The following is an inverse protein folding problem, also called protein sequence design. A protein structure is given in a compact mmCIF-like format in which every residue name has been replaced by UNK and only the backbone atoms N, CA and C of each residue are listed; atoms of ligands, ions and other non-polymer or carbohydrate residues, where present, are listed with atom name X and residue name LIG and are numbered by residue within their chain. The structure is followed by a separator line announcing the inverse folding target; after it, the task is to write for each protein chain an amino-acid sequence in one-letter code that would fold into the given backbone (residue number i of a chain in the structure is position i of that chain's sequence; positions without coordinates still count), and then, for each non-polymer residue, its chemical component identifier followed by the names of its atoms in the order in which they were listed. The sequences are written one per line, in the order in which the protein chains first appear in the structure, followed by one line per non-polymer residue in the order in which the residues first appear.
data_IF_800787059416
#
_entry.id   IF_800787059416
#
_cell.length_a   1.000
_cell.length_b   1.000
_cell.length_c   1.000
_cell.angle_alpha   90.00
_cell.angle_beta   90.00
_cell.angle_gamma   90.00
#
_symmetry.space_group_name_H-M   'P 1'
#
loop_
_entity.id
_entity.type
_entity.pdbx_description
1 polymer ?
#
# COMPACT_ATOMS: atom_id res chain seq x y z
N UNK A 1 -18.08 -12.03 -3.50
CA UNK A 1 -18.66 -11.44 -2.40
C UNK A 1 -16.93 -11.50 -0.94
N UNK A 2 -16.63 -9.82 -0.65
CA UNK A 2 -15.33 -10.32 0.08
C UNK A 2 -15.31 -11.29 1.34
N UNK A 3 -15.03 -11.41 2.10
CA UNK A 3 -15.05 -12.49 3.45
C UNK A 3 -15.21 -11.47 4.39
N UNK A 4 -15.05 -9.93 4.50
CA UNK A 4 -15.54 -8.97 5.90
C UNK A 4 -16.97 -8.40 5.12
N UNK A 5 -17.16 -8.64 3.97
CA UNK A 5 -18.89 -8.37 3.53
C UNK A 5 -19.83 -9.79 3.88
N UNK A 6 -19.37 -10.89 3.78
CA UNK A 6 -19.95 -11.91 4.53
C UNK A 6 -20.36 -11.43 5.55
N UNK A 7 -19.32 -11.59 6.39
CA UNK A 7 -19.27 -11.65 7.99
C UNK A 7 -20.23 -10.44 8.28
N UNK A 8 -20.48 -9.07 7.73
CA UNK A 8 -21.24 -7.99 8.30
C UNK A 8 -23.07 -8.68 7.73
N UNK A 9 -22.73 -9.46 7.02
CA UNK A 9 -24.46 -9.47 6.29
C UNK A 9 -24.65 -10.77 7.29
N UNK A 10 -24.08 -11.55 8.04
CA UNK A 10 -24.05 -12.64 9.01
C UNK A 10 -24.77 -11.69 10.36
N UNK A 11 -23.98 -11.01 10.67
CA UNK A 11 -23.96 -9.97 11.81
C UNK A 11 -25.27 -9.04 11.76
N UNK A 12 -25.44 -8.64 10.60
CA UNK A 12 -26.97 -7.70 10.42
C UNK A 12 -28.27 -8.29 10.24
N UNK A 13 -27.98 -9.77 10.09
CA UNK A 13 -29.30 -11.05 10.24
C UNK A 13 -29.52 -10.91 11.44
N UNK A 14 -28.28 -11.75 12.16
CA UNK A 14 -28.31 -11.85 13.85
C UNK A 14 -28.94 -10.69 14.54
N UNK A 15 -28.19 -9.54 14.58
CA UNK A 15 -29.19 -8.49 14.91
C UNK A 15 -30.43 -8.32 14.75
N UNK A 16 -31.33 -8.47 13.39
CA UNK A 16 -32.30 -8.30 12.50
C UNK A 16 -32.97 -9.09 13.84
N UNK A 17 -32.54 -10.41 13.87
CA UNK A 17 -32.83 -11.52 14.99
C UNK A 17 -33.35 -11.19 16.27
N UNK A 18 -32.18 -10.62 16.65
CA UNK A 18 -32.42 -10.28 18.08
C UNK A 18 -33.69 -8.93 18.40
N UNK A 19 -33.62 -8.46 17.21
CA UNK A 19 -34.84 -7.40 17.69
C UNK A 19 -36.06 -8.13 17.40
N UNK A 20 -36.14 -8.93 16.09
CA UNK A 20 -37.76 -9.25 16.35
C UNK A 20 -37.97 -10.31 17.81
N UNK A 21 -37.04 -11.41 18.18
CA UNK A 21 -37.16 -11.64 19.69
C UNK A 21 -37.69 -10.56 20.61
N UNK A 22 -36.95 -10.06 20.48
CA UNK A 22 -37.26 -8.84 21.31
C UNK A 22 -38.58 -8.46 21.54
N UNK A 23 -39.29 -8.08 20.24
CA UNK A 23 -39.98 -7.79 19.78
C UNK A 23 -41.20 -8.56 20.35
N UNK A 24 -41.09 -10.17 20.23
CA UNK A 24 -41.98 -11.12 20.55
C UNK A 24 -42.02 -11.17 22.00
N UNK A 25 -40.81 -11.39 22.86
CA UNK A 25 -40.92 -11.97 23.83
C UNK A 25 -41.86 -10.75 24.83
N UNK A 26 -42.13 -9.11 24.49
CA UNK A 26 -43.64 -8.38 24.66
C UNK A 26 -44.47 -9.07 24.70
N UNK A 27 -45.12 -9.96 23.46
CA UNK A 27 -46.45 -10.42 23.72
C UNK A 27 -46.03 -11.92 23.97
N UNK A 28 -45.77 -12.10 24.70
CA UNK A 28 -45.98 -13.43 25.81
C UNK A 28 -45.54 -13.21 27.51
N UNK A 29 -46.10 -12.00 27.74
CA UNK A 29 -45.84 -11.64 28.94
C UNK A 29 -46.92 -12.11 29.75
N UNK A 30 -47.24 -13.00 30.38
CA UNK A 30 -48.55 -13.86 31.34
C UNK A 30 -49.14 -13.20 31.66
N UNK A 31 -50.67 -12.94 31.16
CA UNK A 31 -51.48 -12.36 31.32
C UNK A 31 -52.16 -12.86 32.53
N UNK A 32 -52.01 -14.14 33.04
CA UNK A 32 -52.58 -14.56 34.46
C UNK A 32 -52.11 -13.67 35.65
N UNK A 33 -51.24 -12.51 35.59
CA UNK A 33 -50.64 -11.21 36.66
C UNK A 33 -51.81 -10.49 36.34
N UNK A 34 -51.91 -9.88 35.06
CA UNK A 34 -53.07 -8.85 35.26
C UNK A 34 -54.05 -8.46 35.33
N UNK A 35 -54.47 -8.92 36.59
CA UNK A 35 -56.22 -8.83 36.69
C UNK A 35 -56.45 -7.58 37.68
N UNK A 36 -55.58 -6.15 37.56
CA UNK A 36 -55.82 -5.40 38.18
C UNK A 36 -55.46 -3.55 36.99
N UNK A 37 -54.58 -3.91 36.42
CA UNK A 37 -54.13 -2.96 35.49
C UNK A 37 -54.74 -2.78 34.00
N UNK A 38 -54.86 -1.61 33.88
CA UNK A 38 -55.43 -1.36 32.29
C UNK A 38 -54.50 -2.16 30.99
N UNK A 39 -55.05 -3.24 30.64
CA UNK A 39 -54.09 -4.12 29.37
C UNK A 39 -53.21 -2.60 28.29
N UNK A 40 -53.89 -2.28 27.95
CA UNK A 40 -53.41 -1.03 27.61
C UNK A 40 -52.33 0.19 27.74
N UNK A 41 -51.92 0.41 29.30
CA UNK A 41 -51.41 0.67 29.80
C UNK A 41 -50.17 0.02 29.98
N UNK A 42 -49.98 -1.60 30.30
CA UNK A 42 -49.07 -2.15 29.89
C UNK A 42 -48.42 -2.65 29.05
N UNK A 43 -49.19 -2.57 27.73
CA UNK A 43 -48.97 -2.50 26.40
C UNK A 43 -47.95 -1.43 26.14
N UNK A 44 -48.45 -0.04 26.49
CA UNK A 44 -47.51 0.73 26.22
C UNK A 44 -46.65 0.77 26.86
N UNK A 45 -46.07 0.87 28.38
CA UNK A 45 -45.42 0.45 28.93
C UNK A 45 -44.26 -0.03 28.63
N UNK A 46 -44.31 -1.40 28.23
CA UNK A 46 -44.11 -2.39 27.48
C UNK A 46 -43.21 -1.72 26.12
N UNK A 47 -43.66 -1.62 25.48
CA UNK A 47 -43.89 -1.17 24.32
C UNK A 47 -42.92 0.16 24.50
N UNK A 48 -42.83 1.01 25.03
CA UNK A 48 -41.84 2.44 25.14
C UNK A 48 -40.44 1.55 25.56
N UNK A 49 -40.80 1.05 26.49
CA UNK A 49 -39.33 0.14 27.00
C UNK A 49 -38.85 -0.64 25.92
N UNK A 50 -39.22 -1.55 25.04
CA UNK A 50 -38.77 -1.62 24.10
C UNK A 50 -38.15 -0.94 23.03
N UNK A 51 -38.79 0.34 22.59
CA UNK A 51 -38.77 1.82 22.01
C UNK A 51 -37.37 2.52 21.82
N UNK A 52 -37.09 2.66 23.87
CA UNK A 52 -36.13 3.26 24.48
C UNK A 52 -34.85 2.37 24.05
N UNK A 53 -35.14 0.92 24.62
CA UNK A 53 -33.72 0.21 24.46
C UNK A 53 -33.23 -0.24 23.11
N UNK A 54 -34.07 -0.01 22.20
CA UNK A 54 -33.68 -0.24 20.84
C UNK A 54 -33.49 1.23 20.31
N UNK A 55 -34.02 2.35 20.86
CA UNK A 55 -32.84 3.75 20.57
C UNK A 55 -31.93 4.13 20.43
N UNK A 56 -30.96 3.43 21.43
CA UNK A 56 -29.80 3.30 22.29
C UNK A 56 -28.73 2.77 20.88
N UNK A 57 -28.85 1.43 20.78
CA UNK A 57 -29.01 1.04 19.45
C UNK A 57 -28.99 1.43 17.57
N UNK A 58 -29.73 2.00 17.50
CA UNK A 58 -30.20 2.98 16.56
C UNK A 58 -28.83 3.48 15.44
N UNK A 59 -28.24 4.85 16.32
CA UNK A 59 -27.27 5.66 16.47
C UNK A 59 -26.01 4.95 15.67
N UNK A 60 -25.23 3.60 16.40
CA UNK A 60 -24.49 2.64 16.14
C UNK A 60 -24.62 1.61 14.81
N UNK A 61 -26.18 2.22 14.39
CA UNK A 61 -26.65 0.80 13.20
C UNK A 61 -26.49 1.81 11.88
N UNK A 62 -26.88 2.94 12.12
CA UNK A 62 -26.53 4.03 11.50
C UNK A 62 -25.32 4.15 10.78
N UNK A 63 -24.35 4.72 12.18
CA UNK A 63 -23.20 4.75 11.72
C UNK A 63 -22.54 3.63 10.84
N UNK A 64 -22.72 1.59 11.69
CA UNK A 64 -22.29 1.23 10.87
C UNK A 64 -22.82 0.95 9.26
N UNK A 65 -23.96 1.61 9.25
CA UNK A 65 -24.25 1.54 7.66
C UNK A 65 -23.61 2.17 6.45
N UNK A 66 -23.09 3.57 7.71
CA UNK A 66 -22.72 4.59 6.63
C UNK A 66 -20.68 4.26 6.50
N UNK A 67 -20.30 3.66 7.08
CA UNK A 67 -19.06 3.49 6.96
C UNK A 67 -19.00 1.98 6.09
N UNK A 68 -19.83 1.22 6.20
CA UNK A 68 -19.64 0.74 4.72
C UNK A 68 -20.04 1.02 3.46
N UNK A 69 -20.78 2.05 3.15
CA UNK A 69 -20.86 2.39 2.20
C UNK A 69 -19.66 3.32 1.40
N UNK A 70 -18.73 3.20 2.15
CA UNK A 70 -17.05 3.86 2.39
C UNK A 70 -16.18 3.07 1.45
N UNK A 71 -16.65 1.58 2.08
CA UNK A 71 -15.63 0.42 1.53
C UNK A 71 -14.33 0.28 2.12
N UNK A 72 -13.85 1.49 1.83
CA UNK A 72 -12.61 1.69 3.01
C UNK A 72 -12.52 1.42 4.34
N UNK A 73 -13.06 1.28 4.80
CA UNK A 73 -13.21 1.06 6.27
C UNK A 73 -14.77 0.41 6.83
N UNK A 74 -14.76 -0.98 6.44
CA UNK A 74 -15.59 -2.02 6.80
C UNK A 74 -15.43 -2.62 7.97
N UNK A 75 -14.11 -2.87 8.34
CA UNK A 75 -13.96 -3.08 9.89
C UNK A 75 -14.49 -1.84 10.85
N UNK A 76 -14.70 -1.02 10.60
CA UNK A 76 -15.11 0.04 11.38
C UNK A 76 -16.83 0.02 11.48
N UNK A 77 -17.23 -0.28 10.29
CA UNK A 77 -18.59 -0.61 10.41
C UNK A 77 -19.11 -1.90 11.24
N UNK A 78 -18.12 -2.62 11.14
CA UNK A 78 -18.55 -4.27 11.83
C UNK A 78 -18.57 -3.59 13.23
N UNK A 79 -17.65 -3.57 14.13
CA UNK A 79 -17.36 -2.75 15.31
C UNK A 79 -18.45 -1.75 15.94
N UNK A 80 -18.95 -0.82 14.93
CA UNK A 80 -19.97 -0.24 15.31
C UNK A 80 -21.29 -1.17 15.93
N UNK A 81 -21.70 -2.08 14.75
CA UNK A 81 -22.92 -2.80 14.61
C UNK A 81 -22.75 -4.04 16.12
N UNK A 82 -21.53 -4.24 16.03
CA UNK A 82 -21.39 -5.26 17.47
C UNK A 82 -21.54 -4.22 18.54
N UNK A 83 -20.92 -3.09 19.11
CA UNK A 83 -21.60 -2.05 20.15
C UNK A 83 -23.00 -1.89 19.87
N UNK A 84 -23.57 -2.17 18.89
CA UNK A 84 -24.83 -1.91 19.26
C UNK A 84 -25.74 -2.96 19.19
N UNK A 85 -25.57 -4.12 18.76
CA UNK A 85 -25.37 -5.25 18.89
C UNK A 85 -25.51 -5.72 20.66
N UNK A 86 -24.67 -5.40 21.17
CA UNK A 86 -24.28 -5.69 22.59
C UNK A 86 -25.30 -4.66 23.70
N UNK A 87 -25.38 -3.38 23.59
CA UNK A 87 -25.72 -2.45 24.07
C UNK A 87 -27.39 -2.93 24.48
N UNK A 88 -27.61 -3.33 23.01
CA UNK A 88 -29.14 -3.99 22.86
C UNK A 88 -29.90 -5.16 23.67
N UNK A 89 -28.66 -6.61 23.67
CA UNK A 89 -28.42 -7.23 24.43
C UNK A 89 -28.43 -7.03 25.93
N UNK A 90 -27.71 -6.25 25.98
CA UNK A 90 -27.85 -5.90 27.74
C UNK A 90 -28.70 -5.21 28.66
N UNK A 91 -29.56 -4.51 27.52
CA UNK A 91 -31.12 -3.89 27.75
C UNK A 91 -32.14 -5.33 27.90
N UNK A 92 -31.94 -5.88 26.98
CA UNK A 92 -33.12 -7.27 27.70
C UNK A 92 -32.86 -8.06 28.90
N UNK A 93 -31.46 -8.14 29.60
CA UNK A 93 -30.87 -8.87 30.45
C UNK A 93 -31.63 -8.18 32.01
N UNK A 94 -31.53 -6.38 31.34
CA UNK A 94 -31.53 -5.23 32.44
C UNK A 94 -33.59 -5.62 32.60
N UNK A 95 -34.15 -5.22 31.26
CA UNK A 95 -35.38 -5.98 31.73
C UNK A 95 -35.90 -7.12 32.18
N UNK A 96 -35.38 -8.18 31.56
CA UNK A 96 -35.85 -9.29 32.39
C UNK A 96 -35.72 -9.14 33.86
N UNK A 97 -34.51 -9.02 33.96
CA UNK A 97 -34.20 -8.72 35.91
C UNK A 97 -35.09 -7.61 36.41
N UNK A 98 -35.94 -6.46 35.90
CA UNK A 98 -36.76 -5.50 36.64
C UNK A 98 -38.15 -6.54 36.67
N UNK A 99 -38.46 -7.45 35.63
CA UNK A 99 -39.80 -8.26 35.50
C UNK A 99 -39.18 -9.16 36.38
N UNK A 100 -37.86 -9.82 36.70
CA UNK A 100 -38.06 -10.99 37.41
C UNK A 100 -37.98 -10.40 39.05
N UNK A 101 -37.96 -9.29 39.34
CA UNK A 101 -37.47 -8.52 40.20
C UNK A 101 -39.41 -8.67 40.80
N UNK A 102 -40.36 -7.96 39.70
CA UNK A 102 -41.41 -7.95 40.46
C UNK A 102 -42.32 -8.91 40.52
N UNK A 103 -41.85 -9.82 40.37
CA UNK A 103 -42.44 -11.35 40.65
C UNK A 103 -42.10 -11.81 42.12
N UNK A 104 -41.37 -10.92 42.85
CA UNK A 104 -41.57 -11.12 44.15
C UNK A 104 -43.03 -10.30 44.85
N UNK A 105 -43.12 -11.51 45.97
CA UNK A 105 -44.44 -10.36 46.96
C UNK A 105 -43.82 -9.79 47.83
N UNK A 106 -43.53 -8.10 47.40
CA UNK A 106 -42.93 -7.05 47.97
C UNK A 106 -43.41 -6.25 48.42
N UNK A 107 -43.88 -5.63 49.52
CA UNK A 107 -44.86 -4.54 49.44
C UNK A 107 -44.52 -3.74 49.23
N UNK A 108 -45.59 -2.98 48.14
CA UNK A 108 -45.25 -2.22 47.09
C UNK A 108 -44.82 -0.90 47.12
N UNK A 109 -44.20 -0.33 48.14
CA UNK A 109 -43.20 0.54 48.30
C UNK A 109 -41.57 -0.26 47.89
N UNK A 110 -41.33 -1.49 48.60
CA UNK A 110 -40.02 -1.63 47.96
C UNK A 110 -39.90 -1.90 46.67
N UNK A 111 -41.00 -2.56 45.72
CA UNK A 111 -40.95 -2.61 44.23
C UNK A 111 -40.61 -1.04 43.73
N UNK A 112 -41.52 0.27 44.23
CA UNK A 112 -40.88 1.15 43.85
C UNK A 112 -39.32 2.09 43.63
N UNK A 113 -38.87 1.40 44.57
CA UNK A 113 -37.32 1.67 45.19
C UNK A 113 -36.52 1.21 44.18
N UNK A 114 -36.76 -0.39 44.51
CA UNK A 114 -35.96 -1.17 42.94
C UNK A 114 -36.30 -0.64 41.65
N UNK A 115 -37.26 0.07 41.68
CA UNK A 115 -37.99 0.56 39.83
C UNK A 115 -36.74 1.85 39.56
N UNK A 116 -37.17 2.68 40.34
CA UNK A 116 -36.17 4.16 40.86
C UNK A 116 -34.46 3.61 40.27
N UNK A 117 -34.25 2.99 41.84
CA UNK A 117 -32.29 2.66 41.43
C UNK A 117 -32.22 2.11 40.19
N UNK A 118 -32.63 0.90 40.05
CA UNK A 118 -32.79 0.54 38.22
C UNK A 118 -32.74 1.29 37.31
N UNK A 119 -33.50 2.07 37.29
CA UNK A 119 -34.26 3.67 35.91
C UNK A 119 -32.59 4.54 36.82
N UNK A 120 -31.74 4.89 37.53
CA UNK A 120 -30.61 5.72 37.70
C UNK A 120 -29.62 4.32 37.42
N UNK A 121 -29.59 3.78 37.68
CA UNK A 121 -28.36 3.07 37.40
C UNK A 121 -27.99 2.14 36.02
N UNK A 122 -28.85 2.02 35.43
CA UNK A 122 -28.59 1.78 33.72
C UNK A 122 -28.02 3.12 33.44
N UNK A 123 -28.26 4.12 32.84
CA UNK A 123 -27.40 5.03 32.06
C UNK A 123 -26.29 4.94 32.94
N UNK A 124 -25.55 5.02 33.65
CA UNK A 124 -24.80 4.56 34.36
C UNK A 124 -24.05 3.38 33.93
N UNK A 125 -24.34 2.37 33.61
CA UNK A 125 -23.86 0.73 33.36
C UNK A 125 -23.81 1.13 31.59
N UNK A 126 -24.76 1.40 31.00
CA UNK A 126 -24.44 1.80 29.36
C UNK A 126 -23.39 3.25 29.35
N UNK A 127 -22.88 3.69 30.15
CA UNK A 127 -21.94 4.94 29.59
C UNK A 127 -20.97 4.03 29.75
N UNK A 128 -20.32 3.50 31.16
CA UNK A 128 -19.43 2.24 31.53
C UNK A 128 -18.70 1.60 30.21
N UNK A 129 -20.05 0.55 30.09
CA UNK A 129 -20.00 -0.38 28.54
C UNK A 129 -19.20 0.16 27.28
N UNK A 130 -19.68 1.57 27.08
CA UNK A 130 -19.48 2.18 26.10
C UNK A 130 -17.48 3.07 25.96
N UNK A 131 -17.45 2.87 27.64
CA UNK A 131 -16.05 3.60 27.83
C UNK A 131 -15.49 2.48 27.40
N UNK A 132 -15.53 0.94 27.99
CA UNK A 132 -14.94 -0.03 27.95
C UNK A 132 -14.76 -0.15 26.67
N UNK A 133 -15.86 -0.69 25.52
CA UNK A 133 -15.75 -0.62 24.16
C UNK A 133 -14.84 -0.19 23.73
N UNK A 134 -14.64 1.37 23.70
CA UNK A 134 -13.73 2.20 22.90
C UNK A 134 -12.34 2.11 23.24
N UNK A 135 -12.12 1.80 25.11
CA UNK A 135 -11.08 1.23 25.30
C UNK A 135 -10.42 0.16 24.99
N UNK A 136 -11.26 -0.94 24.64
CA UNK A 136 -10.54 -2.27 23.80
C UNK A 136 -10.42 -1.94 22.30
N UNK A 137 -11.40 -0.72 21.49
CA UNK A 137 -10.95 -0.61 19.61
C UNK A 137 -9.83 0.28 19.77
N UNK A 138 -9.47 1.25 20.47
CA UNK A 138 -7.99 1.86 20.63
C UNK A 138 -7.09 0.96 21.01
N UNK A 139 -6.88 -0.17 21.71
CA UNK A 139 -6.53 -1.00 22.12
C UNK A 139 -5.65 -1.63 20.80
N UNK A 140 -6.86 -2.57 20.18
CA UNK A 140 -6.60 -3.60 18.98
C UNK A 140 -6.21 -2.79 18.13
N UNK A 141 -6.72 -1.42 17.69
CA UNK A 141 -5.94 -0.55 16.31
C UNK A 141 -4.72 0.15 16.84
N UNK A 142 -3.85 0.24 18.17
CA UNK A 142 -2.61 -0.02 18.66
C UNK A 142 -2.02 -1.08 18.00
N UNK A 143 -2.99 -2.22 18.05
CA UNK A 143 -1.95 -3.83 17.86
C UNK A 143 -1.62 -3.92 16.46
N UNK A 144 -2.58 -3.46 15.33
CA UNK A 144 -2.92 -3.56 14.05
C UNK A 144 -1.77 -1.99 13.41
N UNK A 145 -1.45 -1.14 14.54
CA UNK A 145 -0.44 -0.12 13.85
C UNK A 145 0.93 -0.15 14.66
N UNK A 146 1.40 -1.03 15.88
CA UNK A 146 2.46 -1.43 16.56
C UNK A 146 3.01 -2.28 14.66
N UNK A 147 2.06 -3.33 14.24
CA UNK A 147 2.30 -4.33 13.14
C UNK A 147 2.92 -3.91 12.38
N UNK A 148 1.82 -2.70 11.30
CA UNK A 148 2.43 -1.81 10.41
C UNK A 148 3.36 -0.86 10.57
N UNK A 149 4.17 -0.80 11.52
CA UNK A 149 5.28 0.36 11.95
C UNK A 149 6.10 -0.56 11.54
N UNK A 150 5.95 -1.91 12.15
CA UNK A 150 7.04 -3.41 11.90
C UNK A 150 7.12 -3.53 10.24
N UNK A 151 6.31 -3.19 9.47
CA UNK A 151 6.46 -4.20 8.21
C UNK A 151 6.46 -2.93 7.42
N UNK A 152 6.67 -1.57 8.08
CA UNK A 152 7.15 -0.37 7.49
C UNK A 152 8.80 0.05 7.42
N UNK A 153 9.34 -1.11 8.84
CA UNK A 153 10.94 -0.83 9.31
C UNK A 153 11.72 -1.95 8.38
N UNK A 154 10.73 -3.14 8.46
CA UNK A 154 11.31 -4.15 7.67
C UNK A 154 11.76 -4.09 5.95
N UNK A 155 10.42 -3.40 5.49
CA UNK A 155 10.45 -2.62 4.32
C UNK A 155 11.59 -1.50 4.04
N UNK A 156 11.89 -0.48 4.82
CA UNK A 156 13.09 0.11 4.86
C UNK A 156 14.46 -0.29 5.37
N UNK A 157 14.25 -1.60 5.87
CA UNK A 157 15.85 -2.21 6.23
C UNK A 157 16.02 -2.91 5.23
N UNK A 158 14.99 -3.39 3.92
CA UNK A 158 14.90 -4.30 2.77
C UNK A 158 15.92 -3.06 1.86
N UNK A 159 14.95 -1.78 1.77
CA UNK A 159 15.24 -1.29 0.79
C UNK A 159 16.84 -0.84 0.80
N UNK A 160 17.14 -0.12 1.75
CA UNK A 160 18.99 -0.43 2.90
C UNK A 160 19.66 -0.97 2.24
N UNK A 161 19.12 -1.90 2.71
CA UNK A 161 19.96 -3.78 1.93
C UNK A 161 20.19 -3.53 0.54
N UNK A 162 19.01 -3.45 -0.73
CA UNK A 162 19.13 -3.69 -1.56
C UNK A 162 19.83 -2.49 -2.41
N UNK A 163 20.01 -1.20 -1.40
CA UNK A 163 21.05 0.19 -2.27
C UNK A 163 22.55 -0.53 -1.74
N UNK A 164 22.91 -1.12 -0.60
CA UNK A 164 24.09 -1.47 -0.29
C UNK A 164 24.29 -2.40 -1.46
N UNK A 165 24.02 -3.61 -1.37
CA UNK A 165 24.15 -4.71 -2.42
C UNK A 165 24.04 -4.19 -3.71
N UNK A 166 23.63 -3.31 -4.39
CA UNK A 166 23.67 -2.75 -5.22
C UNK A 166 25.00 -1.62 -5.56
N UNK A 167 25.25 -0.86 -4.32
CA UNK A 167 26.65 -0.47 -4.65
C UNK A 167 27.81 -1.10 -4.31
N UNK A 168 27.67 -2.32 -3.78
CA UNK A 168 28.69 -3.43 -3.85
C UNK A 168 29.07 -3.84 -5.26
N UNK A 169 27.95 -4.31 -6.11
CA UNK A 169 27.72 -4.44 -7.21
C UNK A 169 28.08 -3.65 -8.40
N UNK A 170 27.85 -2.58 -8.16
CA UNK A 170 29.22 -1.39 -9.07
C UNK A 170 30.18 -1.15 -9.02
N UNK A 171 30.66 -1.19 -7.49
CA UNK A 171 32.22 -1.31 -7.02
C UNK A 171 32.48 -2.49 -7.70
N UNK A 172 32.33 -3.73 -7.37
CA UNK A 172 32.75 -5.04 -8.21
C UNK A 172 32.99 -4.43 -9.76
N UNK A 173 31.62 -4.33 -10.35
CA UNK A 173 31.54 -3.92 -12.15
C UNK A 173 32.54 -2.71 -12.72
N UNK A 174 32.18 -1.61 -11.88
CA UNK A 174 33.83 -0.27 -12.43
C UNK A 174 34.72 -0.65 -11.58
N UNK A 175 35.43 -1.27 -10.53
CA UNK A 175 36.83 -1.18 -10.31
C UNK A 175 37.55 -1.85 -11.29
N UNK A 176 38.60 -1.04 -11.98
CA UNK A 176 39.60 -1.79 -12.84
C UNK A 176 40.81 -2.17 -11.99
N UNK A 177 40.61 -3.27 -11.82
CA UNK A 177 41.89 -4.29 -11.18
C UNK A 177 43.01 -3.83 -11.11
N UNK A 178 43.55 -4.02 -12.42
CA UNK A 178 45.06 -3.79 -13.08
C UNK A 178 45.20 -2.84 -12.43
N UNK A 179 44.22 -1.64 -13.06
CA UNK A 179 44.38 -0.04 -12.50
C UNK A 179 44.63 0.39 -11.55
N UNK A 180 43.59 -0.59 -10.57
CA UNK A 180 43.94 -0.18 -8.69
C UNK A 180 45.53 -1.20 -8.30
N UNK A 181 45.94 -2.37 -8.73
CA UNK A 181 46.93 -3.02 -8.61
C UNK A 181 47.95 -1.80 -8.90
N UNK A 182 48.43 -1.11 -10.10
CA UNK A 182 48.77 -0.55 -10.48
C UNK A 182 49.27 1.09 -9.90
N UNK A 183 48.03 1.47 -8.67
CA UNK A 183 48.18 2.69 -7.99
C UNK A 183 48.26 2.49 -6.75
N UNK A 184 48.53 1.14 -6.43
CA UNK A 184 48.77 0.93 -5.29
C UNK A 184 50.41 0.46 -5.41
N UNK A 185 50.63 0.33 -5.66
CA UNK A 185 52.13 -0.65 -6.18
C UNK A 185 53.08 0.67 -6.19
N UNK A 186 52.48 2.32 -6.12
CA UNK A 186 53.22 3.53 -6.63
C UNK A 186 53.93 3.91 -7.80
N UNK A 187 53.81 2.63 -8.77
CA UNK A 187 53.90 3.03 -10.18
C UNK A 187 53.40 3.91 -11.00
N UNK A 188 51.95 4.28 -10.69
CA UNK A 188 51.25 5.56 -10.90
C UNK A 188 51.15 6.24 -10.01
N UNK A 189 51.85 6.90 -9.66
CA UNK A 189 51.96 8.35 -8.95
C UNK A 189 50.61 9.18 -9.34
N UNK A 190 49.45 9.47 -9.05
CA UNK A 190 48.30 10.09 -9.40
C UNK A 190 47.98 11.19 -7.87
N UNK A 191 48.30 12.81 -8.44
CA UNK A 191 48.12 13.58 -7.16
C UNK A 191 46.69 13.91 -7.24
N UNK A 192 45.83 14.24 -6.20
CA UNK A 192 44.54 14.49 -6.28
C UNK A 192 43.85 15.58 -6.77
N UNK A 193 45.12 16.87 -6.83
CA UNK A 193 44.40 18.06 -7.43
C UNK A 193 44.71 17.65 -8.36
N UNK A 194 45.38 17.07 -9.66
CA UNK A 194 45.67 17.66 -11.09
C UNK A 194 44.57 16.20 -11.39
N UNK A 195 44.03 15.22 -10.51
CA UNK A 195 43.15 13.98 -11.07
C UNK A 195 41.70 15.24 -11.00
N UNK A 196 41.70 15.65 -10.15
CA UNK A 196 40.54 16.89 -9.75
C UNK A 196 40.33 17.64 -11.09
N UNK A 197 41.89 18.78 -11.63
CA UNK A 197 41.53 19.19 -12.67
C UNK A 197 41.34 18.76 -13.76
N UNK A 198 41.47 17.48 -14.37
CA UNK A 198 41.49 16.65 -15.50
C UNK A 198 39.97 16.27 -15.33
N UNK A 199 39.41 15.79 -14.20
CA UNK A 199 37.82 15.05 -13.90
C UNK A 199 37.02 16.29 -14.85
N UNK A 200 36.75 17.22 -14.83
CA UNK A 200 36.16 18.00 -15.77
C UNK A 200 36.38 18.59 -16.97
N UNK A 201 37.50 18.32 -17.22
CA UNK A 201 37.79 17.74 -19.05
C UNK A 201 37.27 15.97 -19.27
N UNK A 202 37.25 15.20 -18.43
CA UNK A 202 37.11 13.74 -18.70
C UNK A 202 35.72 14.06 -18.51
N UNK A 203 34.60 14.82 -17.84
CA UNK A 203 33.30 14.79 -17.78
C UNK A 203 32.77 15.51 -19.13
N UNK A 204 33.33 16.46 -20.01
CA UNK A 204 32.76 16.55 -21.22
C UNK A 204 32.82 15.55 -21.97
N UNK A 205 34.46 14.63 -21.85
CA UNK A 205 34.21 14.03 -22.71
C UNK A 205 33.17 12.44 -22.63
N UNK A 206 32.85 12.00 -21.72
CA UNK A 206 31.99 11.43 -21.23
C UNK A 206 30.79 11.82 -21.94
N UNK A 207 30.41 13.30 -21.86
CA UNK A 207 29.06 13.84 -22.24
C UNK A 207 28.92 13.82 -24.10
N UNK A 208 30.24 14.07 -24.24
CA UNK A 208 30.77 13.67 -26.06
C UNK A 208 30.13 12.50 -26.14
N UNK A 209 30.91 11.19 -25.66
CA UNK A 209 31.25 9.80 -25.89
C UNK A 209 29.30 9.18 -25.63
N UNK A 210 28.40 9.68 -24.46
CA UNK A 210 26.99 9.89 -24.59
C UNK A 210 26.44 10.27 -25.97
N UNK A 211 26.70 11.87 -26.82
CA UNK A 211 26.10 12.14 -27.67
C UNK A 211 26.41 10.60 -28.83
N UNK A 212 27.29 10.20 -29.15
CA UNK A 212 28.01 9.95 -29.83
C UNK A 212 27.75 8.08 -30.17
N UNK A 213 27.32 7.93 -28.69
CA UNK A 213 26.64 6.59 -28.53
C UNK A 213 27.96 5.41 -28.66
N UNK A 214 28.87 5.78 -28.62
CA UNK A 214 30.07 4.86 -28.04
C UNK A 214 30.21 4.26 -26.93
N UNK A 215 28.89 2.83 -26.53
CA UNK A 215 29.00 2.87 -25.36
C UNK A 215 30.19 1.51 -24.38
N UNK A 216 31.04 1.27 -25.24
CA UNK A 216 32.47 0.80 -25.39
C UNK A 216 33.15 1.65 -24.67
N UNK A 217 33.72 2.56 -24.88
CA UNK A 217 34.40 3.72 -24.81
C UNK A 217 34.22 4.59 -23.17
N UNK A 218 32.48 4.10 -23.22
CA UNK A 218 31.85 5.44 -22.14
C UNK A 218 32.39 4.09 -21.00
N UNK A 219 32.04 2.55 -20.95
CA UNK A 219 32.10 1.82 -20.09
C UNK A 219 33.56 1.82 -19.77
N UNK A 220 34.70 2.14 -20.35
CA UNK A 220 36.06 1.96 -20.01
C UNK A 220 36.49 3.35 -19.51
N UNK A 221 36.02 4.32 -19.91
CA UNK A 221 35.99 5.61 -19.62
C UNK A 221 35.01 5.69 -17.75
N UNK A 222 34.07 5.35 -17.62
CA UNK A 222 33.72 4.80 -16.73
C UNK A 222 34.48 4.08 -15.63
N UNK A 223 35.14 3.00 -15.66
CA UNK A 223 35.83 2.24 -15.51
C UNK A 223 37.18 3.04 -14.93
N UNK A 224 37.72 3.56 -15.53
CA UNK A 224 39.35 4.25 -15.26
C UNK A 224 38.77 5.81 -14.35
N UNK A 225 37.70 6.23 -14.32
CA UNK A 225 37.67 7.72 -13.55
C UNK A 225 37.04 7.27 -12.45
N UNK A 226 36.08 6.03 -12.12
CA UNK A 226 35.33 5.35 -11.04
C UNK A 226 36.53 4.84 -10.15
N UNK A 227 37.58 4.46 -10.83
CA UNK A 227 38.62 3.04 -10.27
C UNK A 227 39.47 4.44 -9.46
N UNK A 228 39.97 5.93 -9.98
CA UNK A 228 40.58 6.83 -9.36
C UNK A 228 39.98 7.26 -8.48
N UNK A 229 38.37 8.01 -8.66
CA UNK A 229 38.06 8.45 -7.51
C UNK A 229 37.84 7.71 -6.47
N UNK A 230 37.62 6.67 -6.65
CA UNK A 230 37.51 5.15 -5.14
C UNK A 230 38.98 5.70 -4.60
N UNK A 231 40.03 5.42 -5.29
CA UNK A 231 41.24 5.13 -4.96
C UNK A 231 41.59 6.53 -4.15
N UNK A 232 41.49 7.74 -4.53
CA UNK A 232 41.11 9.51 -3.77
C UNK A 232 40.46 9.50 -2.64
N UNK A 233 39.31 8.70 -2.35
CA UNK A 233 38.39 8.87 -1.47
C UNK A 233 37.69 10.14 -2.05
N UNK A 234 37.24 10.38 -3.22
CA UNK A 234 36.77 11.44 -3.66
C UNK A 234 34.92 11.23 -3.47
N UNK A 235 34.02 11.58 -2.74
CA UNK A 235 33.06 10.74 -2.05
C UNK A 235 32.03 12.10 -3.60
N UNK A 236 32.38 13.05 -3.39
CA UNK A 236 31.31 13.89 -4.31
C UNK A 236 30.89 13.45 -5.72
N UNK A 237 32.33 13.07 -5.86
CA UNK A 237 33.02 12.70 -7.59
C UNK A 237 32.15 11.23 -7.95
N UNK A 238 32.45 10.18 -6.77
CA UNK A 238 31.41 8.77 -6.37
C UNK A 238 30.53 9.11 -6.57
N UNK A 239 29.55 9.72 -5.98
CA UNK A 239 28.02 10.13 -6.05
C UNK A 239 27.93 10.96 -7.61
N UNK A 240 28.73 11.47 -8.36
CA UNK A 240 28.29 12.07 -9.66
C UNK A 240 28.23 10.98 -10.94
N UNK A 241 29.32 10.41 -10.65
CA UNK A 241 29.64 8.80 -11.39
C UNK A 241 28.32 8.14 -11.06
N UNK A 242 28.38 7.59 -9.65
CA UNK A 242 26.86 6.36 -9.71
C UNK A 242 26.04 7.21 -10.61
N UNK A 243 25.37 8.40 -10.46
CA UNK A 243 24.51 8.60 -11.14
C UNK A 243 24.53 8.90 -12.53
N UNK A 244 25.29 9.27 -13.15
CA UNK A 244 25.51 8.75 -15.06
C UNK A 244 26.28 7.20 -15.05
N UNK A 245 26.39 6.54 -14.20
CA UNK A 245 26.80 5.10 -14.54
C UNK A 245 25.26 4.06 -14.97
N UNK A 246 24.29 4.78 -13.42
CA UNK A 246 22.74 4.46 -13.47
C UNK A 246 22.45 4.80 -15.13
N UNK A 247 22.45 5.91 -15.40
CA UNK A 247 21.77 6.88 -16.86
C UNK A 247 22.30 5.48 -17.50
N UNK A 248 23.65 5.73 -17.68
CA UNK A 248 23.97 4.53 -19.03
C UNK A 248 23.53 3.50 -18.61
N UNK A 249 23.32 2.68 -17.57
CA UNK A 249 22.46 1.51 -18.01
C UNK A 249 21.73 1.15 -18.17
N UNK A 250 20.44 2.37 -17.71
CA UNK A 250 19.30 2.60 -18.66
C UNK A 250 19.19 2.51 -19.85
N UNK A 251 20.13 3.93 -20.68
CA UNK A 251 20.04 3.91 -21.62
C UNK A 251 21.02 2.98 -22.78
N UNK A 252 21.64 2.17 -22.17
CA UNK A 252 22.08 0.36 -22.89
C UNK A 252 21.14 -0.31 -22.81
N UNK A 253 20.22 -0.41 -21.88
CA UNK A 253 19.22 -1.73 -21.78
C UNK A 253 18.44 -1.18 -22.85
N UNK A 254 18.33 -0.27 -22.59
CA UNK A 254 16.71 0.48 -23.50
C UNK A 254 16.86 0.23 -24.76
N UNK A 255 18.36 0.53 -25.24
CA UNK A 255 18.37 0.23 -26.68
C UNK A 255 19.37 -1.24 -27.19
N UNK A 256 19.42 -1.76 -25.99
CA UNK A 256 19.48 -3.26 -26.75
C UNK A 256 18.10 -3.75 -26.72
N UNK A 257 17.15 -3.63 -25.60
CA UNK A 257 15.29 -4.19 -25.91
C UNK A 257 14.72 -3.62 -27.00
N UNK A 258 15.37 -1.97 -27.70
CA UNK A 258 14.63 -1.55 -28.68
C UNK A 258 15.21 -2.27 -29.79
N UNK A 259 16.91 -2.54 -29.69
CA UNK A 259 17.02 -3.12 -31.48
C UNK A 259 16.88 -4.85 -31.56
N UNK A 260 16.56 -5.39 -29.93
CA UNK A 260 15.98 -6.92 -30.13
C UNK A 260 14.49 -6.79 -30.42
N UNK A 261 13.20 -5.92 -30.31
CA UNK A 261 11.70 -5.43 -30.55
C UNK A 261 11.54 -5.99 -31.60
N UNK A 262 12.66 -5.05 -32.81
CA UNK A 262 12.42 -4.90 -33.96
C UNK A 262 12.73 -6.63 -34.79
N UNK A 263 13.36 -7.48 -33.99
CA UNK A 263 13.69 -8.73 -34.28
C UNK A 263 12.74 -10.00 -34.05
N UNK A 264 12.16 -9.58 -32.58
CA UNK A 264 12.04 -10.78 -31.98
C UNK A 264 10.43 -10.62 -31.32
N UNK A 265 9.38 -11.00 -31.52
CA UNK A 265 8.30 -11.09 -31.35
C UNK A 265 8.14 -11.40 -29.30
N UNK A 266 8.68 -12.37 -29.41
CA UNK A 266 9.03 -12.65 -27.65
C UNK A 266 10.38 -12.72 -26.83
N UNK A 267 10.53 -12.29 -26.10
CA UNK A 267 12.20 -12.32 -25.48
C UNK A 267 11.79 -13.01 -23.93
N UNK A 268 12.86 -13.87 -23.44
CA UNK A 268 12.95 -13.71 -21.90
C UNK A 268 14.32 -12.94 -21.87
N UNK A 269 13.79 -12.52 -20.00
CA UNK A 269 15.15 -11.26 -19.50
C UNK A 269 16.19 -12.06 -19.48
N UNK A 270 16.49 -13.44 -19.60
CA UNK A 270 17.76 -14.00 -19.34
C UNK A 270 18.43 -13.95 -20.98
N UNK A 271 17.87 -14.10 -22.18
CA UNK A 271 17.88 -13.52 -23.81
C UNK A 271 18.65 -12.26 -23.79
N UNK A 272 17.57 -11.15 -23.14
CA UNK A 272 17.92 -9.52 -23.16
C UNK A 272 19.57 -9.55 -22.32
N UNK A 273 19.15 -10.14 -21.42
CA UNK A 273 20.93 -10.19 -20.47
C UNK A 273 22.03 -10.84 -20.79
N UNK A 274 21.79 -11.64 -21.55
CA UNK A 274 22.67 -12.09 -22.90
C UNK A 274 23.24 -11.09 -23.59
N UNK A 275 22.56 -10.11 -23.85
CA UNK A 275 23.11 -8.88 -25.09
C UNK A 275 23.25 -8.04 -24.89
N UNK A 276 23.05 -7.44 -23.68
CA UNK A 276 23.19 -6.30 -22.90
C UNK A 276 24.46 -5.72 -22.32
N UNK A 277 25.18 -4.89 -22.05
CA UNK A 277 26.33 -4.83 -21.17
C UNK A 277 25.78 -5.40 -20.08
N UNK A 278 25.03 -5.38 -19.39
CA UNK A 278 24.50 -5.48 -18.06
C UNK A 278 23.70 -6.51 -17.76
N UNK A 279 24.18 -7.89 -17.29
CA UNK A 279 23.59 -8.56 -16.84
C UNK A 279 22.53 -9.20 -16.09
N UNK A 280 22.31 -7.69 -15.33
CA UNK A 280 21.04 -7.89 -14.03
C UNK A 280 19.78 -7.94 -14.31
N UNK A 281 19.70 -9.35 -14.36
CA UNK A 281 17.84 -9.03 -15.04
C UNK A 281 17.14 -8.42 -14.12
N UNK A 282 16.65 -8.37 -12.50
CA UNK A 282 16.03 -7.53 -12.08
C UNK A 282 16.46 -5.93 -12.36
N UNK A 283 17.43 -5.46 -13.04
CA UNK A 283 17.66 -3.71 -13.31
C UNK A 283 17.05 -3.75 -14.86
N UNK A 284 16.81 -4.67 -15.87
CA UNK A 284 16.19 -5.24 -16.87
C UNK A 284 14.92 -5.13 -16.43
N UNK A 285 14.08 -5.50 -15.91
CA UNK A 285 12.68 -6.24 -15.96
C UNK A 285 12.23 -4.67 -15.55
N UNK A 286 13.07 -3.54 -14.45
CA UNK A 286 12.63 -2.04 -14.36
C UNK A 286 12.88 -1.22 -14.71
N UNK A 287 13.83 -1.55 -16.16
CA UNK A 287 13.75 -0.59 -17.34
C UNK A 287 12.53 -1.03 -18.34
N UNK A 288 12.65 -2.15 -18.32
CA UNK A 288 11.27 -2.82 -19.10
C UNK A 288 9.83 -2.47 -18.79
N UNK A 289 9.58 -2.27 -17.47
CA UNK A 289 8.19 -1.69 -16.97
C UNK A 289 8.27 -0.37 -17.05
N UNK A 290 9.21 0.41 -17.21
CA UNK A 290 9.63 2.08 -17.36
C UNK A 290 9.52 2.36 -19.00
N UNK A 291 9.42 1.61 -19.32
CA UNK A 291 9.42 1.38 -20.90
C UNK A 291 8.11 1.31 -21.26
N UNK A 292 7.46 0.38 -20.83
CA UNK A 292 5.86 0.25 -21.27
C UNK A 292 5.51 0.68 -20.57
N UNK A 293 5.51 1.23 -19.52
CA UNK A 293 4.31 3.24 -18.79
C UNK A 293 4.90 3.77 -19.64
N UNK A 294 6.01 4.36 -20.07
CA UNK A 294 6.07 5.09 -21.27
C UNK A 294 5.33 5.15 -22.32
N UNK A 295 5.31 4.15 -22.96
CA UNK A 295 5.05 3.88 -24.15
C UNK A 295 6.03 3.63 -25.04
N UNK A 296 7.20 3.80 -24.30
CA UNK A 296 8.53 3.75 -25.34
C UNK A 296 8.72 2.36 -26.13
N UNK A 297 7.98 1.72 -25.39
CA UNK A 297 7.72 0.34 -26.08
C UNK A 297 6.27 -0.17 -25.89
N UNK A 298 5.55 -0.97 -27.24
CA UNK A 298 4.13 -1.27 -27.32
C UNK A 298 4.76 -3.13 -26.44
N UNK A 299 4.60 -3.34 -24.95
CA UNK A 299 4.73 -4.75 -25.37
C UNK A 299 4.38 -5.26 -23.86
N UNK A 300 3.63 -6.18 -23.68
CA UNK A 300 2.74 -7.11 -22.54
C UNK A 300 4.23 -8.15 -21.83
N UNK A 301 4.15 -8.04 -20.33
CA UNK A 301 5.13 -8.07 -19.36
C UNK A 301 4.82 -9.50 -19.22
N UNK A 302 5.05 -10.53 -18.77
CA UNK A 302 4.65 -11.99 -18.02
C UNK A 302 5.62 -12.35 -16.92
N UNK A 303 5.02 -11.60 -15.86
CA UNK A 303 5.85 -12.11 -14.27
C UNK A 303 6.11 -13.51 -14.18
N UNK A 304 5.16 -14.57 -14.11
CA UNK A 304 5.31 -16.39 -14.43
C UNK A 304 6.70 -16.64 -15.11
N UNK A 305 6.73 -16.31 -16.46
CA UNK A 305 8.09 -16.21 -17.17
C UNK A 305 8.94 -15.72 -16.87
N UNK A 306 8.97 -14.22 -16.53
CA UNK A 306 9.86 -13.64 -17.28
C UNK A 306 10.42 -12.92 -18.31
N UNK A 307 9.19 -13.30 -19.47
CA UNK A 307 9.23 -12.58 -20.87
C UNK A 307 8.01 -11.79 -20.96
N UNK A 308 8.82 -10.78 -22.28
CA UNK A 308 8.50 -10.00 -23.01
C UNK A 308 7.82 -9.92 -24.09
N UNK A 309 6.70 -9.90 -24.41
CA UNK A 309 5.62 -9.97 -25.85
C UNK A 309 5.56 -8.89 -26.71
N UNK A 310 6.25 -8.56 -27.32
CA UNK A 310 5.89 -7.11 -28.09
C UNK A 310 4.84 -7.10 -29.19
N UNK A 311 4.27 -6.07 -28.97
CA UNK A 311 3.39 -6.02 -30.40
C UNK A 311 4.49 -5.39 -31.78
N UNK A 312 4.93 -6.15 -32.65
CA UNK A 312 5.76 -5.52 -33.33
C UNK A 312 5.07 -4.17 -34.36
N UNK A 313 4.03 -4.83 -34.51
CA UNK A 313 3.12 -3.62 -36.00
C UNK A 313 3.06 -2.60 -35.33
N UNK A 314 2.19 -2.07 -34.05
CA UNK A 314 2.65 -0.80 -33.10
C UNK A 314 3.60 0.07 -33.16
N UNK A 315 4.89 -0.72 -32.64
CA UNK A 315 6.28 -0.36 -32.40
C UNK A 315 6.84 -0.25 -33.87
N UNK A 316 6.48 -0.74 -35.38
CA UNK A 316 7.08 -0.95 -36.31
C UNK A 316 6.56 0.57 -36.72
N UNK A 317 5.40 1.05 -36.76
CA UNK A 317 3.99 2.39 -36.88
C UNK A 317 4.64 3.54 -36.46
N UNK A 318 4.96 2.80 -35.01
CA UNK A 318 5.29 4.11 -34.58
C UNK A 318 7.00 4.76 -34.26
N UNK A 319 7.90 4.23 -35.13
CA UNK A 319 9.02 4.13 -35.70
C UNK A 319 8.69 5.08 -37.12
N UNK A 320 8.08 4.09 -37.94
CA UNK A 320 7.92 4.65 -38.85
C UNK A 320 7.22 6.70 -39.07
N UNK A 321 6.23 6.68 -37.70
CA UNK A 321 5.83 8.08 -37.61
C UNK A 321 6.83 9.18 -37.41
N UNK A 322 7.31 8.31 -36.29
CA UNK A 322 9.10 9.21 -35.88
C UNK A 322 9.73 9.78 -37.47
N UNK A 323 10.23 8.50 -37.80
CA UNK A 323 10.75 8.79 -38.89
C UNK A 323 10.63 10.07 -40.22
N UNK A 324 8.92 10.06 -39.96
CA UNK A 324 8.60 10.46 -41.34
C UNK A 324 8.19 11.98 -40.36
N UNK A 325 8.58 12.32 -38.81
CA UNK A 325 8.20 14.01 -38.25
C UNK A 325 9.50 14.09 -38.36
N UNK A 326 10.89 13.33 -38.26
CA UNK A 326 12.12 14.06 -38.58
C UNK A 326 12.20 14.25 -39.84
N UNK A 327 12.14 13.74 -41.04
CA UNK A 327 12.22 13.83 -42.54
C UNK A 327 11.31 15.50 -42.82
N UNK A 328 10.26 15.14 -41.80
CA UNK A 328 9.47 16.54 -42.35
C UNK A 328 10.23 17.84 -41.67
N UNK A 329 11.12 17.80 -40.23
CA UNK A 329 11.93 18.91 -39.17
C UNK A 329 13.00 18.89 -40.36
N UNK A 330 13.92 18.17 -40.69
CA UNK A 330 14.99 18.46 -41.50
C UNK A 330 14.92 19.53 -42.55
N UNK A 331 13.96 18.66 -43.34
CA UNK A 331 13.42 19.94 -44.94
C UNK A 331 13.11 20.99 -44.45
N UNK A 332 12.55 21.52 -43.16
CA UNK A 332 12.10 22.84 -42.49
C UNK A 332 13.11 23.54 -42.01
N UNK A 333 14.17 22.68 -41.66
CA UNK A 333 14.84 23.90 -40.93
C UNK A 333 16.25 23.88 -42.39
N UNK A 334 16.46 22.93 -43.32
CA UNK A 334 17.06 23.43 -44.79
C UNK A 334 16.38 24.73 -45.17
N UNK A 335 15.01 24.71 -45.38
CA UNK A 335 14.43 25.96 -45.73
C UNK A 335 14.67 27.17 -45.03
N UNK A 336 15.29 27.40 -43.47
CA UNK A 336 15.32 28.37 -42.85
C UNK A 336 17.20 29.16 -43.12
N UNK A 337 17.63 28.29 -43.46
CA UNK A 337 19.71 28.36 -43.75
C UNK A 337 19.87 28.92 -44.95
N UNK A 338 18.55 29.08 -45.97
CA UNK A 338 18.72 29.84 -47.30
C UNK A 338 17.64 31.03 -46.96
#
# INVERSE_FOLDING_TARGET
MDKNAKEFFLLFKFYKLIVISLLINSLFIPFVLIARYNILINLGYNFVALIYGTWEAVPFLLISKRFFKKQKKIRAGIFFLEIGTFLNSSNCIFLYSLLYVQSFDTSIRQQEMIYFLGFYFYPIISILLIIIALTFFIENKRKDFKKVIADYKTQINLRKLEQEMRRKSLENAFIDIDLLNSLNSRDKKVNKEDFLKSLNKERKILDTLFDSGNYDEILNKFREIYTISKYLECKDDLEWLNRKIKLFQNISIKKTILELAIKFDRLELSEIAEKSIFKNESLIENVIKDMINNKEIYADYYESTNSLLFDKETNMEEIDKLMHTFQKWEKSTEKKLF
#
